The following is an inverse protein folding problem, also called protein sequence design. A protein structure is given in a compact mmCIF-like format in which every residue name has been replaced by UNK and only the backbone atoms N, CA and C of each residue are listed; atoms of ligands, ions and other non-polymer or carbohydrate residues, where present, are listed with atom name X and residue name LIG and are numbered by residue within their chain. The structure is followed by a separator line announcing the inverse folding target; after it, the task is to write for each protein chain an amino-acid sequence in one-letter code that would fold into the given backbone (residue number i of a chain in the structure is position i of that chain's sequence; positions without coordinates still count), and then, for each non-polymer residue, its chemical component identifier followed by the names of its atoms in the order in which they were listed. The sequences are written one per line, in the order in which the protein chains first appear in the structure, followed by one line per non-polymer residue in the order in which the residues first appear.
data_IF_299339034366
#
_entry.id   IF_299339034366
#
_cell.length_a   1.000
_cell.length_b   1.000
_cell.length_c   1.000
_cell.angle_alpha   90.00
_cell.angle_beta   90.00
_cell.angle_gamma   90.00
#
_symmetry.space_group_name_H-M   'P 1'
#
loop_
_entity.id
_entity.type
_entity.pdbx_description
1 polymer ?
#
# COMPACT_ATOMS: atom_id res chain seq x y z
N UNK A 1 -5.37 -11.14 3.43
CA UNK A 1 -5.89 -10.15 2.48
C UNK A 1 -6.73 -9.04 3.43
N UNK A 2 -6.80 -7.73 2.55
CA UNK A 2 -7.75 -7.04 2.78
C UNK A 2 -9.38 -7.54 2.92
N UNK A 3 -10.11 -8.47 1.89
CA UNK A 3 -11.10 -8.80 2.06
C UNK A 3 -11.24 -9.58 3.35
N UNK A 4 -10.24 -9.91 3.86
CA UNK A 4 -10.57 -10.98 4.77
C UNK A 4 -10.81 -10.15 6.36
N UNK A 5 -10.07 -8.85 6.25
CA UNK A 5 -10.34 -8.04 7.91
C UNK A 5 -12.15 -7.42 7.72
N UNK A 6 -12.54 -7.50 8.91
CA UNK A 6 -13.28 -6.51 9.00
C UNK A 6 -13.46 -5.09 8.86
N UNK A 7 -14.63 -4.21 8.85
CA UNK A 7 -14.38 -3.03 8.47
C UNK A 7 -13.96 -2.43 9.84
N UNK A 8 -14.26 -2.65 11.05
CA UNK A 8 -13.57 -1.85 12.10
C UNK A 8 -12.15 -1.88 12.22
N UNK A 9 -11.46 -3.51 12.07
CA UNK A 9 -10.30 -3.76 11.53
C UNK A 9 -9.69 -2.66 10.83
N UNK A 10 -9.89 -2.98 9.63
CA UNK A 10 -9.81 -2.28 7.98
C UNK A 10 -9.76 -0.77 8.48
N UNK A 11 -10.38 0.33 9.33
CA UNK A 11 -10.18 1.27 9.31
C UNK A 11 -9.59 1.67 10.47
N UNK A 12 -9.14 1.05 11.33
CA UNK A 12 -8.05 1.08 12.29
C UNK A 12 -6.73 1.12 12.43
N UNK A 13 -6.53 0.22 11.15
CA UNK A 13 -5.36 -0.01 10.73
C UNK A 13 -4.75 1.39 9.31
N UNK A 14 -6.09 1.46 8.79
CA UNK A 14 -6.42 3.02 7.56
C UNK A 14 -5.77 3.84 8.89
N UNK A 15 -6.60 4.30 9.88
CA UNK A 15 -6.19 5.67 10.38
C UNK A 15 -5.10 5.48 10.71
N UNK A 16 -4.17 4.44 11.18
CA UNK A 16 -2.98 4.51 11.82
C UNK A 16 -2.23 4.69 11.07
N UNK A 17 -2.38 4.16 9.66
CA UNK A 17 -1.57 4.58 8.42
C UNK A 17 -1.54 5.86 7.89
N UNK A 18 -2.42 6.20 8.02
CA UNK A 18 -2.35 7.60 7.47
C UNK A 18 -2.25 8.50 8.58
N UNK A 19 -2.48 8.51 9.64
CA UNK A 19 -1.52 9.34 10.80
C UNK A 19 0.03 9.43 11.07
N UNK A 20 0.76 7.62 10.59
CA UNK A 20 1.83 7.96 10.89
C UNK A 20 2.70 8.59 9.39
N UNK A 21 1.74 8.35 7.94
CA UNK A 21 2.60 9.03 6.89
C UNK A 21 2.28 10.56 6.77
N UNK A 22 1.38 11.13 7.49
CA UNK A 22 1.39 12.94 7.83
C UNK A 22 2.66 12.92 8.78
N UNK A 23 3.09 12.24 9.84
CA UNK A 23 4.11 12.37 10.78
C UNK A 23 5.34 11.84 9.32
N UNK A 24 5.47 11.57 9.09
CA UNK A 24 6.56 11.31 7.76
C UNK A 24 6.87 12.39 6.98
N UNK A 25 5.82 12.78 6.35
CA UNK A 25 5.80 13.77 5.53
C UNK A 25 5.68 15.59 6.23
N UNK A 26 5.76 15.39 7.48
CA UNK A 26 6.03 16.44 8.05
C UNK A 26 4.91 17.46 8.20
N UNK A 27 3.15 16.77 7.70
CA UNK A 27 2.70 17.48 7.33
C UNK A 27 1.85 17.45 8.50
N UNK A 28 0.59 18.16 9.10
CA UNK A 28 0.37 18.72 10.16
C UNK A 28 -1.36 18.78 10.01
N UNK A 29 -2.27 17.60 10.17
CA UNK A 29 -3.55 18.11 9.50
C UNK A 29 -4.38 17.43 10.50
N UNK A 30 -5.83 18.33 10.69
CA UNK A 30 -6.80 17.88 11.91
C UNK A 30 -7.40 16.80 11.39
N UNK A 31 -7.99 16.70 12.63
CA UNK A 31 -8.35 14.92 12.96
C UNK A 31 -9.95 14.46 11.83
N UNK A 32 -10.78 15.54 11.43
CA UNK A 32 -11.56 15.50 10.42
C UNK A 32 -11.02 14.74 8.93
N UNK A 33 -10.16 15.67 8.79
CA UNK A 33 -8.97 15.47 6.97
C UNK A 33 -9.26 13.80 7.36
N UNK A 34 -8.02 13.92 8.74
CA UNK A 34 -7.66 12.17 8.70
C UNK A 34 -8.63 11.37 8.80
N UNK A 35 -9.99 11.57 9.25
CA UNK A 35 -10.65 10.29 9.08
C UNK A 35 -11.25 10.32 7.75
N UNK A 36 -11.52 11.28 7.48
CA UNK A 36 -11.96 11.30 5.48
C UNK A 36 -11.63 10.85 5.28
N UNK A 37 -9.79 10.99 4.87
CA UNK A 37 -8.97 10.26 4.55
C UNK A 37 -8.97 8.70 4.37
N UNK A 38 -9.18 8.28 6.18
CA UNK A 38 -9.29 6.94 6.39
C UNK A 38 -10.35 6.30 6.03
N UNK A 39 -11.39 6.84 5.57
CA UNK A 39 -13.11 6.37 4.97
C UNK A 39 -12.66 6.12 3.64
N UNK A 40 -11.82 7.03 2.99
CA UNK A 40 -11.65 7.15 1.08
C UNK A 40 -10.91 5.96 1.50
N UNK A 41 -9.66 5.90 2.09
CA UNK A 41 -8.30 4.51 1.92
C UNK A 41 -9.01 2.99 2.16
N UNK A 42 -10.35 3.44 3.30
CA UNK A 42 -10.75 2.15 2.86
C UNK A 42 -11.61 1.37 1.92
N UNK A 43 -12.30 2.11 1.80
CA UNK A 43 -13.19 2.57 0.17
C UNK A 43 -12.27 1.87 -0.94
N UNK A 44 -11.38 2.23 -1.13
CA UNK A 44 -10.88 1.94 -2.33
C UNK A 44 -9.73 0.60 -1.66
N UNK A 45 -9.51 -0.15 -0.97
CA UNK A 45 -8.96 -1.09 -0.78
C UNK A 45 -10.09 -2.14 -0.53
N UNK A 46 -11.16 -1.88 -0.33
CA UNK A 46 -12.03 -2.94 -0.77
C UNK A 46 -12.74 -3.32 -1.87
N UNK A 47 -12.48 -2.18 -2.28
CA UNK A 47 -13.47 -1.96 -3.58
C UNK A 47 -12.62 -2.40 -5.14
N UNK A 48 -11.21 -1.77 -4.77
CA UNK A 48 -10.19 -2.07 -6.00
C UNK A 48 -8.69 -3.23 -5.29
N UNK A 49 -8.61 -3.07 -4.11
CA UNK A 49 -7.58 -4.07 -4.39
C UNK A 49 -8.02 -4.67 -3.00
N UNK A 50 -9.07 -5.74 -2.96
CA UNK A 50 -9.37 -6.74 -1.96
C UNK A 50 -8.09 -7.70 -1.38
N UNK A 51 -7.53 -8.18 -2.79
CA UNK A 51 -6.66 -9.60 -2.69
C UNK A 51 -5.66 -8.83 -2.57
N UNK A 52 -4.74 -7.26 -2.12
CA UNK A 52 -3.94 -7.18 -1.76
C UNK A 52 -3.51 -7.81 -0.06
N UNK A 53 -2.29 -8.27 0.51
CA UNK A 53 -2.40 -7.72 1.74
C UNK A 53 -1.94 -6.76 2.79
N UNK A 54 -2.12 -6.56 4.00
CA UNK A 54 -1.80 -5.32 4.55
C UNK A 54 -0.70 -4.86 4.12
N UNK A 55 0.38 -6.25 4.87
CA UNK A 55 2.25 -5.63 4.43
C UNK A 55 2.40 -4.92 2.87
N UNK A 56 1.61 -5.64 1.92
CA UNK A 56 1.45 -4.60 0.76
C UNK A 56 1.26 -3.51 0.70
N UNK A 57 -0.24 -2.76 1.48
CA UNK A 57 -0.55 -1.75 1.30
C UNK A 57 0.60 -0.77 2.25
N UNK A 58 0.87 -1.01 3.16
CA UNK A 58 2.36 -0.59 3.94
C UNK A 58 3.37 -0.22 3.06
N UNK A 59 3.58 -0.94 2.34
CA UNK A 59 4.96 -1.34 1.54
C UNK A 59 4.92 0.29 0.54
N UNK A 60 3.40 -0.16 -0.04
CA UNK A 60 2.89 1.01 -1.25
C UNK A 60 2.97 2.47 -0.52
N UNK A 61 2.52 2.50 0.45
CA UNK A 61 2.55 4.39 1.42
C UNK A 61 4.30 4.16 1.71
N UNK A 62 5.11 3.66 2.24
CA UNK A 62 6.44 3.51 1.95
C UNK A 62 7.14 4.28 0.93
N UNK A 63 6.93 3.40 0.19
CA UNK A 63 7.35 3.53 -1.82
C UNK A 63 7.37 4.87 -2.14
N UNK A 64 5.57 4.72 -1.91
CA UNK A 64 5.44 6.51 -2.32
C UNK A 64 5.62 7.79 -1.59
N UNK A 65 6.22 7.74 -0.14
CA UNK A 65 6.86 8.76 0.87
C UNK A 65 8.05 9.09 0.09
N UNK A 66 8.65 7.91 -0.16
CA UNK A 66 10.01 8.08 -0.31
C UNK A 66 10.24 8.16 -1.72
N UNK A 67 9.35 8.03 -3.12
CA UNK A 67 9.66 8.09 -4.24
C UNK A 67 9.03 9.72 -4.59
N UNK A 68 8.16 9.75 -3.75
CA UNK A 68 7.18 11.17 -4.39
C UNK A 68 8.18 12.69 -3.70
N UNK A 69 8.45 14.03 -4.12
CA UNK A 69 9.21 14.87 -4.01
C UNK A 69 8.31 15.88 -3.19
N UNK A 70 7.17 16.00 -4.54
CA UNK A 70 6.46 17.19 -3.83
C UNK A 70 4.71 17.10 -3.86
N UNK A 71 4.18 16.55 -2.57
CA UNK A 71 2.85 15.50 -2.87
C UNK A 71 2.04 16.15 -2.00
N UNK A 72 0.88 15.85 -2.14
CA UNK A 72 -0.33 16.27 -1.22
C UNK A 72 -1.04 14.91 -0.99
N UNK A 73 -1.32 14.38 0.28
CA UNK A 73 -1.99 13.09 0.51
C UNK A 73 -3.53 13.45 0.14
N UNK A 74 -4.11 12.87 -0.96
CA UNK A 74 -5.34 12.36 -1.23
C UNK A 74 -5.69 11.10 -1.59
N UNK A 75 -6.78 10.89 -1.71
CA UNK A 75 -7.51 9.72 -2.75
C UNK A 75 -6.56 8.92 -3.80
N UNK A 76 -6.56 10.40 -4.29
CA UNK A 76 -5.76 9.71 -6.00
C UNK A 76 -4.22 9.47 -5.95
N UNK A 77 -3.54 10.15 -4.97
CA UNK A 77 -2.18 9.82 -4.83
C UNK A 77 -2.19 8.30 -3.72
N UNK A 78 -3.05 7.96 -2.76
CA UNK A 78 -3.35 6.61 -2.68
C UNK A 78 -3.26 5.55 -3.44
N UNK A 79 -4.45 5.67 -4.44
CA UNK A 79 -5.02 4.95 -5.63
C UNK A 79 -3.54 4.64 -6.16
N UNK A 80 -2.49 5.41 -6.92
CA UNK A 80 -1.61 5.48 -7.56
C UNK A 80 -0.82 4.38 -6.86
N UNK A 81 -0.09 5.03 -5.38
CA UNK A 81 0.75 3.77 -4.99
C UNK A 81 -0.06 2.69 -4.01
N UNK A 82 -0.88 2.52 -4.06
CA UNK A 82 -1.69 0.75 -4.25
C UNK A 82 -1.21 0.40 -5.90
N UNK A 83 -1.94 0.77 -6.75
CA UNK A 83 -1.74 0.37 -8.00
C UNK A 83 -0.34 -0.06 -8.64
N UNK A 84 0.45 0.43 -8.11
CA UNK A 84 1.93 0.46 -8.14
C UNK A 84 2.51 -1.15 -7.63
N UNK A 85 2.33 -0.51 -6.46
CA UNK A 85 2.70 -1.74 -5.35
C UNK A 85 1.60 -3.04 -6.08
N UNK A 86 0.87 -3.21 -6.13
CA UNK A 86 0.09 -4.45 -7.15
C UNK A 86 0.68 -4.71 -8.30
N UNK A 87 1.02 -3.71 -9.09
CA UNK A 87 1.95 -3.88 -10.32
C UNK A 87 2.96 -4.68 -10.27
N UNK A 88 3.91 -3.62 -9.31
CA UNK A 88 5.12 -5.05 -8.90
C UNK A 88 4.95 -6.18 -8.80
N UNK A 89 4.11 -6.59 -7.45
CA UNK A 89 3.44 -7.66 -7.09
C UNK A 89 3.50 -8.93 -8.12
N UNK A 90 2.48 -8.26 -9.43
CA UNK A 90 2.15 -8.89 -10.40
C UNK A 90 3.61 -9.95 -11.40
N UNK A 91 3.94 -8.41 -11.66
CA UNK A 91 5.30 -8.61 -12.39
C UNK A 91 6.36 -9.55 -11.80
N UNK A 92 6.66 -9.71 -10.46
CA UNK A 92 7.38 -10.24 -9.97
C UNK A 92 7.01 -11.68 -10.41
N UNK A 93 5.46 -11.82 -9.94
CA UNK A 93 4.75 -13.23 -10.28
C UNK A 93 5.28 -13.57 -11.03
N UNK A 94 5.21 -13.09 -12.38
CA UNK A 94 5.01 -13.47 -13.70
C UNK A 94 6.77 -14.06 -14.22
N UNK A 95 7.89 -12.90 -13.85
CA UNK A 95 9.15 -12.90 -13.72
C UNK A 95 9.59 -14.77 -12.76
N UNK A 96 8.93 -14.49 -11.73
CA UNK A 96 9.03 -15.81 -11.25
C UNK A 96 8.80 -16.98 -11.81
N UNK A 97 7.80 -17.16 -12.33
CA UNK A 97 6.64 -18.32 -13.20
C UNK A 97 7.62 -18.40 -13.96
N UNK A 98 8.64 -17.31 -15.15
CA UNK A 98 9.26 -17.64 -15.89
C UNK A 98 10.85 -18.07 -15.58
N UNK A 99 11.19 -17.86 -14.85
CA UNK A 99 12.15 -18.01 -14.11
C UNK A 99 13.59 -17.37 -13.79
N UNK A 100 12.91 -15.93 -13.90
CA UNK A 100 13.56 -14.72 -14.15
C UNK A 100 13.74 -14.08 -13.04
N UNK A 101 14.53 -14.77 -11.88
CA UNK A 101 14.80 -13.99 -10.62
C UNK A 101 15.32 -12.48 -11.12
N UNK A 102 16.16 -12.47 -11.76
CA UNK A 102 17.07 -11.56 -12.15
C UNK A 102 16.58 -10.51 -12.52
N UNK A 103 15.59 -9.90 -13.06
CA UNK A 103 14.70 -9.11 -13.50
C UNK A 103 14.34 -8.50 -12.19
N UNK A 104 13.71 -8.84 -11.24
CA UNK A 104 13.51 -8.37 -9.63
C UNK A 104 14.08 -7.77 -9.13
N UNK A 105 13.63 -6.25 -8.71
CA UNK A 105 14.77 -5.31 -7.81
C UNK A 105 14.93 -6.23 -6.40
N UNK A 106 15.53 -5.56 -5.51
CA UNK A 106 15.62 -6.04 -4.29
C UNK A 106 14.59 -6.29 -3.38
N UNK A 107 13.48 -4.80 -3.85
CA UNK A 107 12.36 -4.77 -2.85
C UNK A 107 11.22 -5.06 -2.81
N UNK A 108 11.21 -5.40 -4.41
CA UNK A 108 9.81 -6.33 -4.71
C UNK A 108 10.15 -7.80 -4.27
N UNK A 109 11.71 -8.11 -4.27
CA UNK A 109 11.69 -9.46 -4.31
C UNK A 109 12.19 -9.85 -2.41
N UNK A 110 11.51 -8.75 -1.75
CA UNK A 110 11.94 -8.76 -0.28
C UNK A 110 10.37 -8.93 0.07
N UNK A 111 9.18 -8.01 -0.43
CA UNK A 111 7.79 -7.89 -0.36
C UNK A 111 7.52 -9.07 -0.93
N UNK A 112 7.73 -9.88 -2.04
CA UNK A 112 7.43 -11.49 -2.34
C UNK A 112 7.90 -12.23 -1.09
N UNK A 113 8.91 -12.54 -0.61
CA UNK A 113 9.17 -13.39 0.35
C UNK A 113 8.32 -13.25 1.45
N UNK A 114 7.92 -11.84 2.06
CA UNK A 114 7.28 -11.65 3.17
C UNK A 114 5.93 -12.39 2.85
N UNK A 115 5.15 -12.42 1.78
CA UNK A 115 4.44 -12.99 1.41
C UNK A 115 4.18 -14.81 1.21
N UNK A 116 5.46 -15.08 1.11
CA UNK A 116 5.42 -16.83 0.99
C UNK A 116 5.04 -16.93 -0.35
N UNK A 117 5.44 -15.97 -1.00
CA UNK A 117 4.53 -16.58 -2.90
C UNK A 117 6.06 -16.89 -3.44
N UNK A 118 7.10 -17.03 -3.11
CA UNK A 118 8.08 -17.27 -3.94
C UNK A 118 9.15 -18.82 -3.32
N UNK A 119 8.82 -18.97 -1.91
CA UNK A 119 9.80 -20.17 -1.25
C UNK A 119 9.32 -21.57 -1.71
#
# INVERSE_FOLDING_TARGET
MIKELNKEELEKRCLHLIGKTFVELGQVKDELEKIQLTEKLSNILINRFPNLSWQAVEQAFEDGILESEDFHLCAKTMYKWLYRIREKIWNGWANLEKGSYHSIDNKTKTLLNNQKLIE
#
